data_IF_515972165108
#
_entry.id   IF_515972165108
#
_cell.length_a   1.000
_cell.length_b   1.000
_cell.length_c   1.000
_cell.angle_alpha   90.00
_cell.angle_beta   90.00
_cell.angle_gamma   90.00
#
_symmetry.space_group_name_H-M   'P 1'
#
loop_
_entity.id
_entity.type
_entity.pdbx_description
1 polymer ?
#
# COMPACT_ATOMS: atom_id res chain seq x y z
N UNK A 1 16.03 23.08 12.78
CA UNK A 1 16.91 22.72 11.40
C UNK A 1 16.68 21.23 10.82
N UNK A 2 16.24 21.15 9.67
CA UNK A 2 15.57 20.07 8.95
C UNK A 2 16.23 18.61 9.38
N UNK A 3 15.50 18.18 9.44
CA UNK A 3 15.27 16.35 9.21
C UNK A 3 14.44 16.22 7.90
N UNK A 4 14.16 16.72 6.97
CA UNK A 4 13.23 16.12 5.82
C UNK A 4 13.94 15.20 4.90
N UNK A 5 14.44 13.97 5.64
CA UNK A 5 15.33 12.89 4.69
C UNK A 5 13.79 11.84 4.72
N UNK A 6 13.43 11.89 3.61
CA UNK A 6 12.59 10.66 2.94
C UNK A 6 13.72 9.59 2.78
N UNK A 7 14.08 8.71 3.61
CA UNK A 7 15.23 7.98 3.08
C UNK A 7 14.52 6.72 4.01
N UNK A 8 14.38 5.89 2.35
CA UNK A 8 13.10 4.53 2.72
C UNK A 8 13.15 3.88 1.29
N UNK A 9 13.91 4.65 -0.03
CA UNK A 9 13.90 4.12 -1.20
C UNK A 9 15.25 3.52 -1.87
N UNK A 10 16.59 3.22 -1.08
CA UNK A 10 17.62 3.01 -0.94
C UNK A 10 17.72 1.31 -0.42
N UNK A 11 18.10 0.42 -0.45
CA UNK A 11 17.82 -1.29 -0.06
C UNK A 11 19.33 -0.82 1.30
N UNK A 12 18.44 -1.45 2.36
CA UNK A 12 19.06 -1.34 3.65
C UNK A 12 19.10 0.05 4.53
N UNK A 13 17.79 0.40 3.65
CA UNK A 13 17.65 2.12 4.78
C UNK A 13 16.13 1.73 5.63
N UNK A 14 16.08 1.64 6.53
CA UNK A 14 15.15 1.34 7.21
C UNK A 14 13.45 2.42 6.35
N UNK A 15 12.73 1.77 6.18
CA UNK A 15 11.41 2.25 5.70
C UNK A 15 10.55 3.23 6.55
N UNK A 16 10.47 4.65 5.99
CA UNK A 16 9.26 5.37 7.15
C UNK A 16 8.06 4.36 7.64
N UNK A 17 7.88 4.69 8.88
CA UNK A 17 7.08 4.23 9.42
C UNK A 17 5.66 5.44 9.34
N UNK A 18 4.36 4.18 8.88
CA UNK A 18 3.02 4.72 9.04
C UNK A 18 2.23 3.98 9.28
N UNK A 19 0.85 4.68 9.56
CA UNK A 19 -0.49 4.31 10.00
C UNK A 19 -1.73 4.73 9.72
N UNK A 20 -2.20 4.00 9.00
CA UNK A 20 -3.33 3.84 8.40
C UNK A 20 -4.36 3.43 8.56
N UNK A 21 -6.11 4.07 8.63
CA UNK A 21 -7.23 3.53 8.68
C UNK A 21 -7.51 2.31 7.40
N UNK A 22 -8.10 0.92 7.58
CA UNK A 22 -8.50 0.01 6.65
C UNK A 22 -9.95 0.23 6.45
N UNK A 23 -10.14 -0.21 5.07
CA UNK A 23 -11.88 0.05 4.33
C UNK A 23 -12.16 -0.80 5.09
N UNK A 24 -12.00 -1.82 6.12
CA UNK A 24 -13.52 -2.60 6.73
C UNK A 24 -13.08 -2.30 8.59
N UNK A 25 -12.43 -1.00 8.70
CA UNK A 25 -12.13 -1.06 10.15
C UNK A 25 -10.56 -1.82 10.05
N UNK A 26 -10.43 -1.15 11.60
CA UNK A 26 -8.61 -1.32 11.93
C UNK A 26 -8.01 -1.05 11.28
N UNK A 27 -6.66 -0.80 12.08
CA UNK A 27 -5.34 -0.10 11.50
C UNK A 27 -4.36 -1.02 11.01
N UNK A 28 -3.56 -0.45 9.98
CA UNK A 28 -2.32 -0.80 9.97
C UNK A 28 -1.23 -0.45 9.75
N UNK A 29 -0.27 -0.67 10.90
CA UNK A 29 1.16 -0.09 11.23
C UNK A 29 2.12 -0.35 10.62
N UNK A 30 2.86 -0.15 9.93
CA UNK A 30 4.08 -0.74 9.45
C UNK A 30 5.28 -1.30 10.25
N UNK A 31 5.16 -0.39 11.43
CA UNK A 31 6.22 -0.84 12.41
C UNK A 31 5.64 -2.28 13.34
N UNK A 32 4.97 -2.72 13.04
CA UNK A 32 4.17 -3.83 13.75
C UNK A 32 4.21 -5.03 12.54
N UNK A 33 4.35 -4.87 11.72
CA UNK A 33 5.14 -5.90 10.65
C UNK A 33 6.36 -6.25 10.61
N UNK A 34 7.40 -5.55 11.56
CA UNK A 34 8.66 -6.01 11.33
C UNK A 34 9.24 -7.71 11.11
N UNK A 35 10.20 -7.73 10.83
CA UNK A 35 10.65 -9.13 10.01
C UNK A 35 9.74 -9.99 9.17
N UNK A 36 8.79 -9.29 8.50
CA UNK A 36 8.28 -9.73 7.11
C UNK A 36 8.79 -9.20 6.17
N UNK A 37 7.92 -9.82 5.37
CA UNK A 37 8.16 -8.63 4.00
C UNK A 37 7.04 -8.11 3.86
N UNK A 38 6.90 -6.78 3.74
CA UNK A 38 5.52 -5.96 3.09
C UNK A 38 5.26 -5.52 1.74
N UNK A 39 4.59 -5.79 0.81
CA UNK A 39 4.23 -5.15 -0.39
C UNK A 39 2.89 -4.11 -0.03
N UNK A 40 3.36 -3.50 -0.87
CA UNK A 40 2.30 -1.89 -0.75
C UNK A 40 2.08 -1.67 -2.28
N UNK A 41 0.80 -1.98 -2.25
CA UNK A 41 0.32 -1.27 -3.87
C UNK A 41 -0.27 0.32 -3.34
N UNK A 42 0.48 0.89 -4.42
CA UNK A 42 0.52 2.40 -4.70
C UNK A 42 -1.05 2.80 -5.40
N UNK A 43 -1.76 3.06 -5.02
CA UNK A 43 -2.67 3.79 -5.99
C UNK A 43 -3.77 4.61 -6.04
N UNK A 44 -4.22 4.68 -6.66
CA UNK A 44 -5.81 5.93 -6.70
C UNK A 44 -6.55 5.55 -6.91
N UNK A 45 -7.94 5.37 -6.47
CA UNK A 45 -9.16 4.70 -6.12
C UNK A 45 -9.96 4.73 -7.53
N UNK A 46 -9.79 5.90 -7.92
CA UNK A 46 -10.43 6.23 -9.35
C UNK A 46 -9.22 6.19 -10.54
N UNK A 47 -7.89 5.92 -10.49
CA UNK A 47 -6.73 5.75 -11.56
C UNK A 47 -7.42 4.45 -12.30
N UNK A 48 -7.25 4.61 -14.02
CA UNK A 48 -7.68 3.86 -14.83
C UNK A 48 -6.04 2.59 -14.50
N UNK A 49 -4.98 3.43 -14.85
CA UNK A 49 -4.07 2.13 -14.41
C UNK A 49 -3.75 1.67 -13.75
N UNK A 50 -4.16 1.99 -12.27
CA UNK A 50 -4.45 1.10 -10.61
C UNK A 50 -5.41 0.01 -10.93
N UNK A 51 -6.19 0.36 -11.75
CA UNK A 51 -7.76 -0.64 -11.46
C UNK A 51 -7.23 -1.79 -13.03
N UNK A 52 -6.48 -1.43 -13.69
CA UNK A 52 -5.97 -1.93 -14.76
C UNK A 52 -4.78 -3.52 -14.36
N UNK A 53 -4.22 -2.79 -13.05
CA UNK A 53 -3.00 -3.35 -12.72
C UNK A 53 -3.60 -4.26 -11.53
N UNK A 54 -4.87 -3.65 -10.57
CA UNK A 54 -5.17 -4.05 -9.45
C UNK A 54 -5.26 -6.12 -9.51
N UNK A 55 -5.81 -6.54 -10.29
CA UNK A 55 -6.17 -7.67 -10.55
C UNK A 55 -4.56 -8.35 -10.31
N UNK A 56 -3.35 -7.75 -10.97
CA UNK A 56 -2.28 -8.90 -11.15
C UNK A 56 -1.60 -8.50 -9.64
N UNK A 57 -1.75 -7.59 -9.30
CA UNK A 57 -1.29 -7.70 -7.73
C UNK A 57 -2.02 -8.46 -6.72
N UNK A 58 -3.14 -8.56 -6.94
CA UNK A 58 -4.04 -9.63 -6.55
C UNK A 58 -3.40 -11.29 -6.63
N UNK A 59 -3.26 -11.77 -8.21
CA UNK A 59 -3.06 -12.79 -8.26
C UNK A 59 -1.71 -13.05 -8.72
N UNK A 60 -0.94 -12.20 -9.00
CA UNK A 60 0.63 -12.46 -9.20
C UNK A 60 1.48 -11.87 -8.30
N UNK A 61 0.73 -11.71 -6.93
CA UNK A 61 1.77 -11.27 -5.86
C UNK A 61 1.09 -12.05 -4.73
N UNK A 62 -0.05 -11.17 -4.59
CA UNK A 62 -0.85 -11.65 -2.79
C UNK A 62 -0.94 -13.19 -2.74
N UNK A 63 -2.00 -13.67 -3.48
CA UNK A 63 -1.92 -15.50 -3.71
C UNK A 63 -1.07 -16.20 -4.05
N UNK A 64 0.39 -15.72 -4.52
CA UNK A 64 1.91 -16.90 -4.35
C UNK A 64 2.25 -16.71 -3.06
N UNK A 65 1.58 -15.53 -2.28
CA UNK A 65 2.57 -15.48 -1.20
C UNK A 65 1.37 -15.68 0.51
N UNK A 66 0.39 -15.35 0.15
CA UNK A 66 -0.51 -15.13 1.29
C UNK A 66 -0.62 -16.08 2.36
N UNK A 67 0.03 -17.83 2.03
CA UNK A 67 0.06 -19.16 3.19
C UNK A 67 1.17 -18.70 3.88
N UNK A 68 2.29 -17.31 3.33
CA UNK A 68 3.75 -17.23 3.89
C UNK A 68 3.13 -16.38 5.48
N UNK A 69 3.50 -16.88 6.58
CA UNK A 69 3.46 -16.29 7.50
C UNK A 69 4.44 -14.95 7.87
N UNK A 70 5.54 -15.20 7.36
CA UNK A 70 6.66 -13.75 6.90
C UNK A 70 6.26 -12.95 6.05
N UNK A 71 5.07 -12.64 5.17
CA UNK A 71 4.69 -12.59 3.78
C UNK A 71 2.93 -10.97 4.60
N UNK A 72 3.04 -9.96 3.77
CA UNK A 72 2.56 -8.84 3.80
C UNK A 72 1.61 -7.83 2.98
N UNK A 73 0.75 -8.10 2.92
CA UNK A 73 -0.06 -7.15 1.46
C UNK A 73 -0.71 -6.08 1.87
N UNK A 74 -0.59 -4.92 1.91
CA UNK A 74 -1.78 -3.59 2.09
C UNK A 74 -1.73 -2.92 0.52
N UNK A 75 -2.74 -2.40 0.08
CA UNK A 75 -2.48 -1.48 -1.14
C UNK A 75 -3.39 -0.10 0.16
N UNK A 76 -2.49 1.34 -0.82
CA UNK A 76 -2.64 2.55 0.24
C UNK A 76 -3.41 3.20 -0.71
N UNK A 77 -4.63 4.44 -0.92
CA UNK A 77 -5.19 4.93 -1.73
C UNK A 77 -4.56 6.48 -1.44
N UNK A 78 -3.76 6.79 -2.04
CA UNK A 78 -3.33 8.44 -2.22
C UNK A 78 -3.61 9.58 -2.48
N UNK A 79 -4.83 9.16 -3.10
CA UNK A 79 -5.65 10.25 -3.71
C UNK A 79 -6.85 10.41 -2.78
N UNK A 80 -6.72 10.13 -1.67
CA UNK A 80 -7.80 10.52 -0.87
C UNK A 80 -8.99 9.97 -0.93
N UNK A 81 -9.58 8.72 -1.70
CA UNK A 81 -10.33 8.68 -1.81
C UNK A 81 -11.63 8.12 -0.31
N UNK A 82 -13.05 8.71 -1.02
CA UNK A 82 -13.35 8.38 1.00
C UNK A 82 -13.72 7.30 0.61
N UNK A 83 -14.13 6.04 1.69
CA UNK A 83 -14.27 4.63 1.66
C UNK A 83 -15.42 3.91 0.54
N UNK A 84 -16.34 4.90 0.49
CA UNK A 84 -17.37 4.28 -1.46
C UNK A 84 -16.77 4.14 -2.29
N UNK A 85 -15.54 5.00 -2.53
CA UNK A 85 -14.76 5.31 -3.95
C UNK A 85 -13.77 3.75 -3.89
N UNK A 86 -13.21 3.97 -2.89
CA UNK A 86 -12.04 2.79 -2.23
C UNK A 86 -12.76 1.40 -2.26
N UNK A 87 -13.80 1.19 -2.15
CA UNK A 87 -14.98 0.04 -2.01
C UNK A 87 -15.32 -0.02 -3.35
N UNK A 88 -15.82 1.05 -4.12
CA UNK A 88 -15.76 0.43 -5.44
C UNK A 88 -14.41 0.34 -6.43
N UNK A 89 -13.73 0.28 -6.00
CA UNK A 89 -11.86 0.12 -6.57
C UNK A 89 -11.49 -1.21 -5.95
N UNK A 90 -11.73 -1.59 -5.17
CA UNK A 90 -11.77 -3.32 -4.09
C UNK A 90 -13.10 -3.90 -5.40
N UNK A 91 -14.24 -3.67 -5.48
CA UNK A 91 -14.92 -4.38 -6.44
C UNK A 91 -14.45 -4.59 -7.49
N UNK A 92 -14.20 -3.46 -8.23
CA UNK A 92 -13.61 -3.43 -9.83
C UNK A 92 -12.46 -4.38 -10.16
N UNK A 93 -11.37 -4.19 -9.20
CA UNK A 93 -10.24 -5.06 -9.10
C UNK A 93 -10.33 -6.18 -8.57
N UNK A 94 -11.11 -7.20 -7.73
CA UNK A 94 -11.05 -8.26 -7.09
C UNK A 94 -10.14 -8.31 -5.98
N UNK A 95 -9.49 -6.97 -5.48
CA UNK A 95 -8.26 -6.85 -4.45
C UNK A 95 -9.10 -7.38 -2.78
N UNK A 96 -8.29 -8.98 -2.04
CA UNK A 96 -8.80 -8.93 -0.75
C UNK A 96 -8.00 -8.79 0.12
N UNK A 97 -6.44 -8.16 -0.14
CA UNK A 97 -5.74 -7.78 1.05
C UNK A 97 -6.19 -6.77 1.03
N UNK A 98 -5.95 -6.16 2.78
CA UNK A 98 -6.62 -4.71 2.85
C UNK A 98 -6.03 -3.71 2.20
N UNK A 99 -6.75 -2.59 1.67
CA UNK A 99 -6.87 -1.44 1.49
C UNK A 99 -7.20 -0.61 2.47
N UNK A 100 -5.98 0.47 2.63
CA UNK A 100 -5.89 1.64 3.58
C UNK A 100 -5.88 3.13 2.68
N UNK A 101 -6.79 4.03 3.25
CA UNK A 101 -7.50 5.00 3.05
C UNK A 101 -6.91 6.00 4.10
N UNK A 102 -6.89 7.30 2.46
CA UNK A 102 -6.46 8.66 3.63
C UNK A 102 -4.46 8.71 3.17
N UNK A 103 -4.23 8.04 2.45
CA UNK A 103 -2.53 7.69 2.13
C UNK A 103 -2.04 8.64 1.58
N UNK A 104 -2.56 9.95 1.62
CA UNK A 104 -1.82 10.68 0.28
C UNK A 104 0.15 11.03 0.91
N UNK A 105 0.05 11.31 1.96
CA UNK A 105 1.41 10.90 2.83
C UNK A 105 2.82 10.08 2.10
N UNK A 106 2.19 8.94 1.92
CA UNK A 106 3.27 8.04 1.67
C UNK A 106 3.94 8.73 0.67
N UNK A 107 3.34 9.03 -0.68
CA UNK A 107 4.00 9.59 -2.02
C UNK A 107 5.62 10.53 -1.43
N UNK A 108 4.94 11.28 -0.63
CA UNK A 108 5.91 11.69 -0.20
C UNK A 108 7.25 10.94 0.84
N UNK A 109 6.84 10.02 1.61
CA UNK A 109 7.57 9.64 2.70
C UNK A 109 8.39 8.57 1.89
N UNK A 110 7.59 8.22 0.60
CA UNK A 110 8.71 6.85 0.37
C UNK A 110 9.29 7.67 -1.16
N UNK A 111 8.86 9.04 -1.46
CA UNK A 111 9.85 10.03 -2.20
C UNK A 111 9.45 8.95 -3.92
N UNK A 112 7.93 8.66 -3.81
CA UNK A 112 7.34 7.87 -5.19
C UNK A 112 6.04 8.74 -5.92
N UNK A 113 6.36 8.94 -7.05
CA UNK A 113 4.97 9.47 -8.06
C UNK A 113 4.58 8.86 -9.23
N UNK A 114 5.43 8.08 -9.86
CA UNK A 114 4.61 7.09 -10.67
C UNK A 114 5.02 5.61 -10.12
N UNK A 115 5.59 5.07 -8.81
CA UNK A 115 5.95 4.01 -8.70
C UNK A 115 4.57 3.18 -7.66
N UNK A 116 3.86 2.38 -8.64
CA UNK A 116 2.98 1.51 -7.85
C UNK A 116 2.78 0.35 -6.69
N UNK A 117 4.46 0.09 -7.01
CA UNK A 117 4.73 -0.54 -6.07
C UNK A 117 6.01 -0.81 -5.26
N UNK A 118 5.71 -1.10 -4.05
CA UNK A 118 6.87 -1.05 -2.31
C UNK A 118 7.04 -1.66 -2.12
N UNK A 119 7.92 -2.50 -2.06
CA UNK A 119 8.52 -3.45 -1.39
C UNK A 119 9.22 -3.30 -0.14
N UNK A 120 9.23 -3.51 1.61
CA UNK A 120 9.90 -2.64 2.56
C UNK A 120 9.52 -4.63 3.28
#
# INVERSE_FOLDING_TARGET
MSVLLAKGQNVGEPAPDFTLNVLNGGQFKLSDQKGKVVFIFVFGYNCPHCKANGPNTQTGIYEMFMDNSSFVAIGVDTWNGNSSGVESFKATTGITYPLGLNASSIESLYSTTYDRILVV
#
